data_IF_997591866631
#
_entry.id   IF_997591866631
#
_cell.length_a   1.000
_cell.length_b   1.000
_cell.length_c   1.000
_cell.angle_alpha   90.00
_cell.angle_beta   90.00
_cell.angle_gamma   90.00
#
_symmetry.space_group_name_H-M   'P 1'
#
loop_
_entity.id
_entity.type
_entity.pdbx_description
1 polymer ?
#
# COMPACT_ATOMS: atom_id res chain seq x y z
N UNK A 1 10.84 -21.90 70.03
CA UNK A 1 10.42 -22.39 68.99
C UNK A 1 9.16 -21.41 68.31
N UNK A 2 9.94 -20.80 67.36
CA UNK A 2 9.64 -20.72 65.88
C UNK A 2 8.35 -20.19 65.37
N UNK A 3 8.58 -18.88 65.03
CA UNK A 3 7.26 -18.53 64.35
C UNK A 3 7.22 -19.12 63.07
N UNK A 4 5.59 -19.76 62.51
CA UNK A 4 5.02 -18.86 61.25
C UNK A 4 4.45 -17.74 61.22
N UNK A 5 4.51 -16.45 60.34
CA UNK A 5 4.17 -16.49 59.44
C UNK A 5 3.16 -16.12 58.47
N UNK A 6 2.09 -15.08 58.76
CA UNK A 6 1.10 -14.52 58.34
C UNK A 6 1.42 -14.98 56.38
N UNK A 7 0.77 -15.68 55.80
CA UNK A 7 0.80 -15.37 54.26
C UNK A 7 -0.03 -14.25 53.75
N UNK A 8 0.24 -13.09 53.25
CA UNK A 8 -0.14 -12.15 51.96
C UNK A 8 -1.52 -11.50 52.68
N UNK A 9 -0.94 -10.04 52.75
CA UNK A 9 -1.09 -9.43 52.13
C UNK A 9 -0.68 -8.96 50.55
N UNK A 10 -1.30 -9.35 50.00
CA UNK A 10 -1.45 -8.79 48.63
C UNK A 10 -2.71 -7.67 48.40
N UNK A 11 -2.67 -6.82 48.80
CA UNK A 11 -3.22 -5.42 48.45
C UNK A 11 -2.24 -4.86 47.04
N UNK A 12 -1.68 -5.69 46.54
CA UNK A 12 -0.40 -5.04 45.51
C UNK A 12 -0.89 -6.21 43.99
N UNK A 13 -1.61 -5.49 42.71
CA UNK A 13 -1.45 -5.92 41.33
C UNK A 13 -2.05 -5.27 41.38
N UNK A 14 -2.22 -3.86 40.39
CA UNK A 14 -2.52 -3.20 39.88
C UNK A 14 -3.33 -4.08 38.54
N UNK A 15 -4.93 -3.84 38.50
CA UNK A 15 -5.12 -4.24 37.14
C UNK A 15 -4.59 -3.61 35.70
N UNK A 16 -3.54 -4.61 35.14
CA UNK A 16 -3.24 -3.74 34.02
C UNK A 16 -4.34 -3.76 33.01
N UNK A 17 -4.14 -2.20 33.32
CA UNK A 17 -5.91 -1.31 32.21
C UNK A 17 -4.46 -1.70 30.96
N UNK A 18 -4.67 -2.47 30.05
CA UNK A 18 -3.81 -2.98 28.59
C UNK A 18 -4.78 -1.89 27.98
N UNK A 19 -3.38 -1.25 27.34
CA UNK A 19 -3.71 0.13 26.25
C UNK A 19 -4.58 0.05 25.36
N UNK A 20 -6.14 -0.85 25.26
CA UNK A 20 -6.64 -0.82 24.33
C UNK A 20 -7.44 0.47 24.33
N UNK A 21 -7.41 1.73 25.20
CA UNK A 21 -7.93 3.23 24.54
C UNK A 21 -6.47 4.28 23.75
N UNK A 22 -5.68 3.59 23.97
CA UNK A 22 -4.65 3.98 23.33
C UNK A 22 -4.44 3.41 21.28
N UNK A 23 -4.52 2.13 21.58
CA UNK A 23 -5.00 1.74 20.93
C UNK A 23 -5.98 2.02 19.22
N UNK A 24 -7.23 2.28 20.10
CA UNK A 24 -8.30 2.47 19.59
C UNK A 24 -7.81 4.22 19.50
N UNK A 25 -7.52 4.92 19.62
CA UNK A 25 -7.23 6.10 19.87
C UNK A 25 -5.85 6.65 18.29
N UNK A 26 -4.92 5.43 18.94
CA UNK A 26 -4.35 5.48 17.45
C UNK A 26 -5.34 4.90 15.51
N UNK A 27 -6.05 4.25 16.21
CA UNK A 27 -7.01 4.07 14.48
C UNK A 27 -7.76 5.32 14.59
N UNK A 28 -8.23 6.12 15.56
CA UNK A 28 -8.93 6.86 15.87
C UNK A 28 -8.45 8.50 14.93
N UNK A 29 -7.19 8.24 15.06
CA UNK A 29 -6.42 9.55 14.25
C UNK A 29 -6.02 9.49 13.35
N UNK A 30 -6.05 8.22 12.45
CA UNK A 30 -5.38 8.18 11.12
C UNK A 30 -6.09 8.89 10.15
N UNK A 31 -5.07 9.90 9.51
CA UNK A 31 -5.40 10.81 8.33
C UNK A 31 -6.65 10.23 7.33
N UNK A 32 -7.71 11.07 7.32
CA UNK A 32 -8.90 10.43 6.39
C UNK A 32 -8.51 10.44 5.33
N UNK A 33 -7.81 11.71 5.12
CA UNK A 33 -7.51 12.13 3.30
C UNK A 33 -6.11 12.54 3.25
N UNK A 34 -5.34 12.55 1.76
CA UNK A 34 -4.40 12.43 1.15
C UNK A 34 -4.24 13.08 0.16
N UNK A 35 -3.51 14.38 0.36
CA UNK A 35 -3.07 15.02 -1.07
C UNK A 35 -2.52 13.91 -2.30
N UNK A 36 -2.70 14.74 -3.80
CA UNK A 36 -1.93 13.65 -4.57
C UNK A 36 -0.34 13.46 -3.99
N UNK A 37 0.49 14.46 -3.86
CA UNK A 37 1.96 14.56 -3.16
C UNK A 37 1.90 13.42 -2.03
N UNK A 38 0.81 13.63 -1.12
CA UNK A 38 1.21 12.55 0.40
C UNK A 38 1.18 10.85 -0.49
N UNK A 39 0.21 10.86 -1.31
CA UNK A 39 -0.54 9.57 -2.43
C UNK A 39 0.94 8.82 -2.91
N UNK A 40 1.94 10.06 -3.92
CA UNK A 40 2.84 9.55 -4.30
C UNK A 40 4.25 9.28 -3.34
N UNK A 41 4.26 9.72 -2.32
CA UNK A 41 5.53 9.08 -0.93
C UNK A 41 4.45 7.90 -0.61
N UNK A 42 3.85 7.72 -0.52
CA UNK A 42 3.44 6.20 0.09
C UNK A 42 3.66 5.00 -0.68
N UNK A 43 3.23 5.59 -2.20
CA UNK A 43 2.99 4.41 -3.36
C UNK A 43 4.08 4.56 -4.04
N UNK A 44 5.23 5.31 -3.81
CA UNK A 44 6.18 5.38 -4.57
C UNK A 44 5.66 5.53 -6.39
N UNK A 45 4.89 6.17 -6.88
CA UNK A 45 4.54 6.57 -7.56
C UNK A 45 4.30 7.66 -8.30
N UNK A 46 4.47 8.24 -9.65
CA UNK A 46 4.47 9.42 -10.24
C UNK A 46 3.04 10.05 -10.20
N UNK A 47 3.34 11.23 -10.12
CA UNK A 47 1.69 12.30 -10.16
C UNK A 47 1.37 11.72 -11.53
N UNK A 48 2.04 11.95 -12.81
CA UNK A 48 1.15 11.54 -14.09
C UNK A 48 0.62 10.57 -13.90
N UNK A 49 1.38 9.16 -13.40
CA UNK A 49 0.58 7.71 -13.43
C UNK A 49 -0.23 7.37 -12.32
N UNK A 50 -0.37 7.95 -11.37
CA UNK A 50 -2.10 8.45 -10.84
C UNK A 50 -3.49 8.80 -11.34
N UNK A 51 -2.87 10.00 -12.08
CA UNK A 51 -3.49 10.38 -12.83
C UNK A 51 -4.41 9.90 -14.29
N UNK A 52 -3.73 8.84 -14.78
CA UNK A 52 -3.48 8.19 -15.60
C UNK A 52 -4.27 7.12 -15.20
N UNK A 53 -3.96 6.41 -13.92
CA UNK A 53 -4.66 5.09 -13.03
C UNK A 53 -6.15 5.49 -13.26
N UNK A 54 -6.73 7.16 -12.92
CA UNK A 54 -7.79 7.71 -11.91
C UNK A 54 -8.93 7.61 -13.57
N UNK A 55 -7.78 7.63 -14.30
CA UNK A 55 -8.84 7.45 -16.01
C UNK A 55 -9.08 6.36 -16.38
N UNK A 56 -8.21 5.29 -15.68
CA UNK A 56 -8.66 3.95 -16.50
C UNK A 56 -9.45 3.02 -15.02
N UNK A 57 -9.25 2.81 -13.76
CA UNK A 57 -10.00 2.96 -12.94
C UNK A 57 -10.96 3.46 -12.41
N UNK A 58 -12.37 3.38 -13.15
CA UNK A 58 -13.88 4.33 -12.63
C UNK A 58 -13.66 4.13 -10.98
N UNK A 59 -13.23 3.12 -10.03
CA UNK A 59 -13.56 3.01 -9.10
C UNK A 59 -12.60 4.29 -8.37
N UNK A 60 -11.64 4.67 -8.30
CA UNK A 60 -11.08 5.60 -8.35
C UNK A 60 -11.41 6.91 -8.91
N UNK A 61 -12.20 7.57 -7.66
CA UNK A 61 -12.83 8.81 -7.89
C UNK A 61 -12.12 9.76 -7.18
N UNK A 62 -11.14 10.06 -7.03
CA UNK A 62 -10.56 11.31 -5.38
C UNK A 62 -11.64 12.48 -6.09
N UNK A 63 -11.93 13.35 -4.84
CA UNK A 63 -12.79 14.75 -4.37
C UNK A 63 -11.86 15.51 -5.23
N UNK A 64 -12.43 16.23 -6.00
CA UNK A 64 -11.58 17.52 -5.56
C UNK A 64 -12.24 18.93 -4.79
N UNK A 65 -10.82 19.58 -4.09
CA UNK A 65 -10.93 20.42 -2.99
C UNK A 65 -11.68 21.40 -3.80
N UNK A 66 -11.94 23.18 -3.37
CA UNK A 66 -12.08 24.06 -3.44
C UNK A 66 -11.46 24.82 -4.27
N UNK A 67 -10.29 24.42 -4.32
CA UNK A 67 -9.05 25.32 -4.90
C UNK A 67 -8.63 24.42 -6.06
N UNK A 68 -9.61 23.05 -6.88
CA UNK A 68 -9.47 21.80 -7.46
C UNK A 68 -8.41 20.96 -7.28
N UNK A 69 -7.33 21.20 -6.25
CA UNK A 69 -6.70 20.00 -6.02
C UNK A 69 -7.26 18.58 -5.61
N UNK A 70 -6.61 17.71 -6.35
CA UNK A 70 -7.05 16.12 -6.02
C UNK A 70 -6.74 15.57 -4.55
N UNK A 71 -7.85 15.28 -3.83
CA UNK A 71 -7.75 14.60 -2.39
C UNK A 71 -8.65 13.04 -2.39
N UNK A 72 -7.77 12.40 -2.22
CA UNK A 72 -7.87 10.92 -1.59
C UNK A 72 -8.05 10.32 -0.50
N UNK A 73 -9.51 9.59 -0.30
CA UNK A 73 -9.98 8.70 0.89
C UNK A 73 -9.00 7.67 1.21
N UNK A 74 -8.72 7.33 2.31
CA UNK A 74 -7.75 6.24 2.79
C UNK A 74 -8.46 5.16 1.86
N UNK A 75 -9.34 4.74 1.64
CA UNK A 75 -10.18 3.67 1.12
C UNK A 75 -9.72 4.27 -0.68
N UNK A 76 -9.02 4.92 -1.12
CA UNK A 76 -8.60 4.69 -2.41
C UNK A 76 -7.33 4.72 -2.34
N UNK A 77 -6.40 5.31 -1.36
CA UNK A 77 -4.72 4.97 -1.38
C UNK A 77 -4.93 3.57 -1.42
N UNK A 78 -5.87 2.60 -0.73
CA UNK A 78 -6.05 1.54 -0.70
C UNK A 78 -6.47 0.64 -1.80
N UNK A 79 -6.86 1.00 -2.57
CA UNK A 79 -7.25 0.71 -3.92
C UNK A 79 -6.10 0.88 -4.97
N UNK A 80 -5.46 1.92 -4.71
CA UNK A 80 -4.47 2.27 -5.88
C UNK A 80 -2.90 1.51 -5.13
N UNK A 81 -2.82 1.17 -3.84
CA UNK A 81 -1.70 -0.33 -4.08
C UNK A 81 -2.66 -1.22 -4.20
N UNK A 82 -3.75 -1.53 -4.15
CA UNK A 82 -4.32 -2.78 -4.75
C UNK A 82 -3.74 -3.05 -6.73
N UNK A 83 -4.06 -2.18 -7.55
CA UNK A 83 -3.68 -2.08 -8.47
C UNK A 83 -2.34 -1.73 -8.46
N UNK A 84 -1.57 -1.34 -8.00
CA UNK A 84 0.03 -1.45 -8.15
C UNK A 84 0.31 -3.07 -7.78
N UNK A 85 0.02 -3.46 -6.71
CA UNK A 85 -0.04 -5.33 -6.74
C UNK A 85 -0.47 -5.92 -7.95
N UNK A 86 -1.80 -5.85 -8.26
CA UNK A 86 -1.97 -6.25 -9.53
C UNK A 86 -1.29 -6.25 -10.72
N UNK A 87 -0.58 -4.92 -10.99
CA UNK A 87 0.30 -4.60 -12.07
C UNK A 87 1.34 -5.02 -12.14
N UNK A 88 2.56 -4.72 -10.79
CA UNK A 88 3.59 -4.73 -10.59
C UNK A 88 4.14 -6.38 -10.49
N UNK A 89 3.15 -6.61 -9.24
CA UNK A 89 3.18 -7.77 -8.77
C UNK A 89 2.96 -9.41 -9.29
N UNK A 90 1.37 -9.04 -9.73
CA UNK A 90 0.76 -10.00 -10.59
C UNK A 90 1.04 -10.37 -12.24
N UNK A 91 1.29 -8.75 -12.38
CA UNK A 91 1.91 -8.53 -13.62
C UNK A 91 0.90 -8.60 -14.63
N UNK A 92 -0.54 -7.81 -14.30
CA UNK A 92 -1.95 -7.80 -14.83
C UNK A 92 -1.36 -6.99 -15.74
N UNK A 93 -2.68 -6.54 -16.98
CA UNK A 93 -2.62 -5.46 -17.98
C UNK A 93 -3.54 -4.54 -17.24
N UNK A 94 -3.44 -3.18 -17.99
CA UNK A 94 -4.93 -2.55 -17.11
C UNK A 94 -5.77 -3.23 -16.92
N UNK A 95 -6.28 -3.71 -18.61
CA UNK A 95 -7.83 -4.33 -18.59
C UNK A 95 -7.87 -5.84 -17.92
N UNK A 96 -6.96 -6.28 -17.79
CA UNK A 96 -7.06 -7.51 -16.76
C UNK A 96 -7.17 -6.93 -15.36
N UNK A 97 -6.24 -5.95 -14.40
CA UNK A 97 -6.41 -5.25 -13.59
C UNK A 97 -7.67 -4.98 -13.50
N UNK A 98 -8.31 -4.26 -14.32
CA UNK A 98 -9.99 -3.59 -14.33
C UNK A 98 -10.74 -4.82 -13.95
N UNK A 99 -10.57 -5.63 -15.06
CA UNK A 99 -11.32 -6.62 -14.92
C UNK A 99 -11.13 -7.85 -13.29
N UNK A 100 -9.94 -7.85 -12.88
CA UNK A 100 -9.96 -8.53 -11.47
C UNK A 100 -10.34 -7.07 -10.64
N UNK A 101 -10.64 -6.48 -10.66
CA UNK A 101 -10.97 -5.21 -9.42
C UNK A 101 -12.71 -5.29 -9.67
N UNK A 102 -13.38 -5.52 -10.88
CA UNK A 102 -14.50 -5.59 -10.73
C UNK A 102 -15.13 -6.83 -10.22
N UNK A 103 -14.23 -8.50 -10.30
CA UNK A 103 -14.65 -9.35 -9.65
C UNK A 103 -14.79 -9.32 -8.20
N UNK A 104 -13.64 -8.79 -8.17
CA UNK A 104 -13.60 -8.49 -6.36
C UNK A 104 -14.27 -7.82 -5.88
N UNK A 105 -15.10 -6.76 -6.50
CA UNK A 105 -16.33 -5.68 -6.42
C UNK A 105 -17.61 -6.64 -5.82
N UNK A 106 -17.78 -7.64 -7.08
CA UNK A 106 -18.46 -8.44 -7.24
C UNK A 106 -18.87 -9.17 -5.88
N UNK A 107 -17.58 -10.03 -5.65
CA UNK A 107 -17.40 -11.24 -4.74
C UNK A 107 -17.54 -10.54 -3.73
N UNK A 108 -17.37 -8.97 -3.17
CA UNK A 108 -17.31 -8.48 -2.08
C UNK A 108 -15.87 -8.56 -1.29
N UNK A 109 -15.00 -9.11 -1.88
CA UNK A 109 -13.60 -9.37 -1.64
C UNK A 109 -12.82 -8.13 -1.70
N UNK A 110 -13.01 -7.15 -2.20
CA UNK A 110 -12.68 -5.98 -2.53
C UNK A 110 -11.99 -5.19 -1.52
N UNK A 111 -12.14 -5.24 -0.25
CA UNK A 111 -11.88 -4.70 0.99
C UNK A 111 -10.61 -5.40 1.43
N UNK A 112 -10.86 -6.77 1.62
CA UNK A 112 -9.48 -7.42 1.37
C UNK A 112 -8.84 -7.91 1.12
N UNK A 113 -8.69 -7.92 -0.22
CA UNK A 113 -7.91 -7.78 -1.20
C UNK A 113 -7.12 -6.36 -1.59
N UNK A 114 -7.66 -5.55 -1.24
CA UNK A 114 -6.99 -3.94 -1.15
C UNK A 114 -5.85 -4.14 0.58
N UNK A 115 -6.58 -4.44 1.80
CA UNK A 115 -6.32 -4.62 2.77
C UNK A 115 -4.70 -5.30 2.60
N UNK A 116 -4.51 -6.74 1.78
CA UNK A 116 -3.61 -7.44 2.09
C UNK A 116 -2.55 -6.79 1.11
N UNK A 117 -2.89 -6.07 0.23
CA UNK A 117 -1.89 -5.07 -1.02
C UNK A 117 -1.16 -4.38 0.17
N UNK A 118 -2.06 -3.54 0.95
CA UNK A 118 -1.49 -2.40 1.93
C UNK A 118 -0.39 -3.06 3.06
N UNK A 119 -1.06 -4.08 3.31
CA UNK A 119 -0.11 -5.20 4.77
C UNK A 119 1.21 -5.01 3.58
N UNK A 120 1.16 -5.98 2.42
CA UNK A 120 2.50 -6.69 1.59
C UNK A 120 3.38 -5.36 1.47
N UNK A 121 2.73 -4.11 1.19
CA UNK A 121 3.46 -2.88 0.79
C UNK A 121 4.32 -2.04 2.34
N UNK A 122 3.31 -2.47 3.18
CA UNK A 122 4.02 -1.90 4.47
C UNK A 122 4.66 -2.65 5.17
N UNK A 123 5.00 -4.32 5.00
CA UNK A 123 5.75 -4.93 5.06
C UNK A 123 7.28 -4.53 4.56
N UNK A 124 7.21 -4.53 2.90
CA UNK A 124 8.68 -4.01 2.30
C UNK A 124 9.05 -2.95 2.57
N UNK A 125 8.01 -1.69 3.25
CA UNK A 125 8.77 -0.51 3.33
C UNK A 125 9.47 -0.50 4.65
N UNK A 126 8.68 -1.29 6.02
CA UNK A 126 9.48 -1.64 7.43
C UNK A 126 10.52 -2.58 7.14
N UNK A 127 10.53 -3.55 6.00
CA UNK A 127 11.74 -4.08 6.31
C UNK A 127 13.10 -3.57 5.26
N UNK A 128 12.87 -2.50 4.48
CA UNK A 128 13.60 -1.18 4.02
C UNK A 128 14.22 -0.30 5.02
N UNK A 129 13.15 0.10 5.64
CA UNK A 129 13.64 1.13 6.86
C UNK A 129 14.30 0.05 8.16
N UNK A 130 14.41 -0.87 8.50
CA UNK A 130 14.67 -1.55 9.08
C UNK A 130 15.97 -1.85 8.91
N UNK A 131 16.29 -2.52 7.37
CA UNK A 131 17.87 -2.09 6.85
C UNK A 131 18.59 -1.49 7.18
N UNK A 132 18.01 -0.06 6.74
CA UNK A 132 18.60 1.58 6.64
C UNK A 132 19.40 1.17 7.99
N UNK A 133 18.67 1.32 8.67
CA UNK A 133 18.78 1.65 10.60
C UNK A 133 19.72 0.71 11.06
N UNK A 134 19.83 -0.91 10.67
CA UNK A 134 20.82 -1.67 10.59
C UNK A 134 22.08 -1.10 10.43
N UNK A 135 21.95 -0.62 8.96
CA UNK A 135 23.45 -0.17 8.46
C UNK A 135 23.86 1.01 9.09
N UNK A 136 22.64 2.02 9.17
CA UNK A 136 23.51 2.82 10.24
C UNK A 136 24.34 2.57 12.04
N UNK A 137 23.71 1.50 12.05
CA UNK A 137 24.26 0.75 13.27
C UNK A 137 25.69 0.14 13.19
N UNK A 138 25.96 -0.86 12.00
CA UNK A 138 26.94 -1.08 11.79
C UNK A 138 28.11 -0.42 10.85
N UNK A 139 27.82 1.15 11.67
CA UNK A 139 28.84 2.08 10.99
C UNK A 139 28.68 2.32 9.11
N UNK A 140 27.50 1.57 8.86
CA UNK A 140 27.82 1.63 7.46
C UNK A 140 26.62 3.37 6.94
N UNK A 141 27.77 3.90 6.60
CA UNK A 141 26.10 5.37 6.16
C UNK A 141 25.51 4.90 5.42
N UNK A 142 23.89 5.09 5.06
CA UNK A 142 23.01 4.81 4.27
C UNK A 142 23.67 5.96 2.91
N UNK A 143 23.73 5.16 1.67
CA UNK A 143 23.75 5.81 0.51
C UNK A 143 22.66 7.06 0.01
N UNK A 144 22.98 8.23 1.19
CA UNK A 144 22.07 9.04 1.04
C UNK A 144 22.08 10.45 1.71
N UNK A 145 22.76 10.47 2.80
CA UNK A 145 23.25 11.18 3.79
C UNK A 145 24.83 12.40 3.22
N UNK A 146 25.02 12.16 2.22
CA UNK A 146 26.11 13.18 1.55
C UNK A 146 25.73 14.12 0.78
N UNK A 147 25.41 15.42 1.14
CA UNK A 147 24.55 16.51 1.37
C UNK A 147 25.59 17.46 0.49
N UNK A 148 27.13 17.03 -0.28
CA UNK A 148 27.75 17.63 -0.53
C UNK A 148 28.04 17.39 -1.72
N UNK A 149 27.10 17.09 -2.79
CA UNK A 149 27.87 16.29 -4.37
C UNK A 149 26.69 17.15 -5.00
N UNK A 150 26.77 18.39 -5.95
CA UNK A 150 25.95 18.59 -6.89
C UNK A 150 26.04 18.35 -7.93
N UNK A 151 26.49 17.08 -8.07
CA UNK A 151 26.13 16.37 -9.20
C UNK A 151 25.37 14.97 -9.50
N UNK A 152 24.71 14.75 -8.55
CA UNK A 152 23.38 14.19 -8.85
C UNK A 152 22.22 13.97 -9.82
N UNK A 153 22.59 15.05 -10.85
CA UNK A 153 21.60 14.83 -12.23
C UNK A 153 22.05 13.74 -12.92
N UNK A 154 22.06 12.59 -12.97
CA UNK A 154 22.30 11.35 -13.38
C UNK A 154 21.42 10.67 -13.34
N UNK A 155 20.45 10.73 -14.86
CA UNK A 155 19.77 9.78 -15.44
C UNK A 155 18.13 9.51 -14.74
N UNK A 156 17.31 9.70 -15.27
CA UNK A 156 16.74 8.89 -16.04
C UNK A 156 16.46 7.25 -16.13
N UNK A 157 16.44 6.90 -15.04
CA UNK A 157 15.27 5.46 -15.37
C UNK A 157 13.83 6.06 -15.56
N UNK A 158 13.62 6.38 -17.02
CA UNK A 158 12.21 6.74 -17.04
C UNK A 158 11.62 4.95 -16.43
N UNK A 159 10.37 4.95 -15.59
CA UNK A 159 9.58 3.88 -15.94
C UNK A 159 8.83 4.14 -17.16
N UNK A 160 9.32 3.45 -18.12
CA UNK A 160 8.79 2.60 -19.01
C UNK A 160 7.19 2.64 -18.97
N UNK A 161 6.19 3.46 -19.64
CA UNK A 161 4.94 2.89 -19.41
C UNK A 161 4.89 1.84 -20.22
N UNK A 162 4.95 0.87 -19.53
CA UNK A 162 4.76 -0.47 -19.63
C UNK A 162 3.63 -0.31 -21.45
N UNK A 163 4.44 -0.04 -22.43
CA UNK A 163 3.78 0.24 -23.15
C UNK A 163 3.59 -0.91 -24.23
N UNK A 164 1.84 -1.24 -24.44
CA UNK A 164 1.24 -1.87 -25.59
C UNK A 164 2.18 -3.24 -26.25
N UNK A 165 1.98 -4.32 -25.52
CA UNK A 165 1.56 -5.43 -25.86
C UNK A 165 0.22 -6.30 -25.07
N UNK A 166 -0.70 -5.81 -25.47
CA UNK A 166 -2.05 -6.04 -25.32
C UNK A 166 -2.17 -6.91 -26.30
N UNK A 167 -0.92 -8.51 -26.25
CA UNK A 167 -1.50 -9.38 -27.54
C UNK A 167 -3.03 -9.95 -26.44
N UNK A 168 -4.08 -9.89 -27.55
CA UNK A 168 -5.70 -11.04 -26.76
C UNK A 168 -5.22 -12.07 -26.60
N UNK A 169 -5.64 -12.15 -25.67
CA UNK A 169 -5.47 -13.55 -24.25
C UNK A 169 -6.92 -14.39 -24.90
N UNK A 170 -7.19 -14.33 -26.71
CA UNK A 170 -8.70 -15.08 -26.66
C UNK A 170 -7.66 -16.00 -28.24
N UNK A 171 -7.46 -17.43 -27.92
CA UNK A 171 -7.35 -18.09 -29.18
C UNK A 171 -7.10 -19.30 -28.61
N UNK A 172 -8.39 -19.52 -27.36
CA UNK A 172 -8.81 -21.35 -27.44
C UNK A 172 -9.94 -20.77 -26.92
N UNK A 173 -10.78 -22.00 -27.85
CA UNK A 173 -12.44 -22.23 -27.82
C UNK A 173 -13.51 -21.63 -28.99
N UNK A 174 -13.18 -21.79 -29.97
CA UNK A 174 -14.44 -22.44 -30.25
C UNK A 174 -14.17 -23.65 -32.00
N UNK A 175 -13.98 -24.71 -31.99
CA UNK A 175 -13.88 -25.70 -32.77
C UNK A 175 -15.00 -26.89 -32.38
N UNK A 176 -16.25 -26.75 -32.63
CA UNK A 176 -17.44 -27.38 -32.38
C UNK A 176 -18.43 -26.57 -33.37
N UNK A 177 -18.86 -27.85 -34.28
CA UNK A 177 -19.92 -27.68 -35.23
C UNK A 177 -19.78 -27.26 -36.73
N UNK A 178 -19.51 -28.19 -37.53
CA UNK A 178 -20.11 -28.73 -39.01
C UNK A 178 -20.25 -29.86 -39.46
N UNK A 179 -20.92 -30.49 -38.77
CA UNK A 179 -21.47 -31.54 -39.69
C UNK A 179 -22.39 -30.92 -40.81
N UNK A 180 -22.04 -31.31 -41.95
CA UNK A 180 -22.94 -31.50 -42.99
C UNK A 180 -22.98 -30.54 -44.38
#
# INVERSE_FOLDING_TARGET
MTRPRDPDDVQTAARAATPRRAMRAIDEAVQEYFSIGEVCQLTDLKPHVLRYWESQFRILNPAKNRSGNRVYARREVELVLLVKHLLYTEKFTIDGARQRLEQHRRTGELRTAARSALAVETIALLERELRDIAGVLDGRVPPGTRTDDPSHFATSAEPEPLALDARPADALRTQDEAEE
#
